data_IF_112381817996
#
_entry.id   IF_112381817996
#
_cell.length_a   1.000
_cell.length_b   1.000
_cell.length_c   1.000
_cell.angle_alpha   90.00
_cell.angle_beta   90.00
_cell.angle_gamma   90.00
#
_symmetry.space_group_name_H-M   'P 1'
#
loop_
_entity.id
_entity.type
_entity.pdbx_description
1 polymer ?
#
# COMPACT_ATOMS: atom_id res chain seq x y z
N UNK A 1 -4.00 -17.07 8.08
CA UNK A 1 -4.18 -15.46 8.13
C UNK A 1 -4.82 -15.17 9.14
N UNK A 2 -4.09 -13.75 9.61
CA UNK A 2 -5.48 -13.59 10.73
C UNK A 2 -6.41 -12.66 10.76
N UNK A 3 -7.48 -12.66 10.93
CA UNK A 3 -8.81 -11.98 10.56
C UNK A 3 -9.09 -10.73 11.06
N UNK A 4 -7.72 -10.29 11.76
CA UNK A 4 -7.96 -8.82 11.88
C UNK A 4 -7.47 -8.02 11.74
N UNK A 5 -6.46 -8.08 10.35
CA UNK A 5 -6.52 -7.24 9.42
C UNK A 5 -7.17 -6.60 8.64
N UNK A 6 -8.13 -7.40 8.04
CA UNK A 6 -9.33 -6.63 7.49
C UNK A 6 -10.02 -5.50 7.31
N UNK A 7 -10.58 -5.61 8.77
CA UNK A 7 -11.48 -4.34 9.21
C UNK A 7 -10.89 -2.38 9.35
N UNK A 8 -10.31 -2.58 9.69
CA UNK A 8 -9.02 -1.32 9.11
C UNK A 8 -8.88 -0.82 7.91
N UNK A 9 -7.95 -1.94 7.07
CA UNK A 9 -7.71 -1.95 5.79
C UNK A 9 -8.97 -1.81 4.67
N UNK A 10 -10.12 -1.90 4.79
CA UNK A 10 -11.42 -1.73 4.22
C UNK A 10 -11.88 0.08 4.29
N UNK A 11 -11.70 0.37 5.63
CA UNK A 11 -12.29 1.64 5.82
C UNK A 11 -10.77 2.59 5.12
N UNK A 12 -9.49 2.44 5.19
CA UNK A 12 -8.61 3.34 4.71
C UNK A 12 -8.92 3.05 2.40
N UNK A 13 -9.21 1.80 2.44
CA UNK A 13 -9.12 1.66 0.86
C UNK A 13 -10.42 2.32 0.53
N UNK A 14 -11.88 2.37 1.28
CA UNK A 14 -12.50 3.56 1.01
C UNK A 14 -12.05 5.25 1.06
N UNK A 15 -11.22 5.38 1.51
CA UNK A 15 -10.89 6.56 1.92
C UNK A 15 -9.53 7.15 0.77
N UNK A 16 -8.84 6.04 0.54
CA UNK A 16 -8.09 6.77 -0.52
C UNK A 16 -8.72 6.39 -2.14
N UNK A 17 -10.07 5.68 -2.09
CA UNK A 17 -10.35 5.17 -3.43
C UNK A 17 -11.52 7.19 -3.77
N UNK A 18 -11.68 7.16 -2.97
CA UNK A 18 -12.28 8.44 -2.87
C UNK A 18 -11.38 9.33 -3.13
N UNK A 19 -10.63 9.79 -2.49
CA UNK A 19 -9.23 10.33 -3.00
C UNK A 19 -8.64 10.42 -4.58
N UNK A 20 -8.30 9.45 -5.10
CA UNK A 20 -8.12 8.95 -6.06
C UNK A 20 -8.69 9.22 -7.37
N UNK A 21 -10.05 9.04 -6.93
CA UNK A 21 -11.56 8.88 -8.21
C UNK A 21 -11.44 7.58 -8.58
N UNK A 22 -11.04 6.93 -8.04
CA UNK A 22 -10.57 5.15 -8.61
C UNK A 22 -11.16 4.06 -7.86
N UNK A 23 -12.65 3.18 -8.84
CA UNK A 23 -13.04 2.61 -7.23
C UNK A 23 -13.04 1.15 -7.86
N UNK A 24 -12.53 0.10 -7.16
CA UNK A 24 -12.23 -1.45 -7.51
C UNK A 24 -12.77 -1.99 -6.08
N UNK A 25 -12.60 -3.30 -6.26
CA UNK A 25 -13.02 -4.41 -5.04
C UNK A 25 -11.58 -4.78 -4.19
N UNK A 26 -12.09 -4.00 -2.87
CA UNK A 26 -10.95 -4.40 -1.56
C UNK A 26 -10.59 -6.12 -1.71
N UNK A 27 -11.16 -6.72 -1.71
CA UNK A 27 -10.79 -8.08 -2.06
C UNK A 27 -10.70 -8.98 -2.78
N UNK A 28 -10.05 -8.08 -4.17
CA UNK A 28 -9.00 -8.44 -4.78
C UNK A 28 -7.46 -8.20 -4.76
N UNK A 29 -6.94 -7.56 -3.89
CA UNK A 29 -6.30 -7.48 -2.73
C UNK A 29 -5.61 -8.60 -2.02
N UNK A 30 -4.72 -9.48 -2.19
CA UNK A 30 -3.94 -10.48 -1.42
C UNK A 30 -2.50 -9.91 -0.68
N UNK A 31 -3.03 -9.87 0.63
CA UNK A 31 -1.88 -9.02 1.89
C UNK A 31 -1.28 -10.32 2.21
N UNK A 32 -0.17 -9.86 2.56
CA UNK A 32 1.11 -10.71 3.28
C UNK A 32 1.61 -9.78 4.21
N UNK A 33 2.38 -10.41 5.36
CA UNK A 33 2.95 -9.81 6.39
C UNK A 33 4.36 -10.51 6.54
N UNK A 34 5.03 -9.59 6.30
CA UNK A 34 6.70 -9.65 6.67
C UNK A 34 7.36 -9.60 8.03
N UNK A 35 8.04 -10.55 8.82
CA UNK A 35 8.15 -10.46 10.16
C UNK A 35 9.26 -8.56 10.32
N UNK A 36 9.24 -8.31 11.09
CA UNK A 36 10.07 -7.35 11.34
C UNK A 36 9.60 -5.63 11.30
N UNK A 37 10.28 -5.01 11.01
CA UNK A 37 10.56 -3.46 10.91
C UNK A 37 10.23 -3.08 8.95
N UNK A 38 11.07 -4.01 8.43
CA UNK A 38 11.46 -3.85 7.23
C UNK A 38 12.28 -5.49 6.67
N UNK A 39 11.89 -5.33 5.29
CA UNK A 39 12.27 -7.07 4.69
C UNK A 39 12.75 -6.34 2.92
N UNK A 40 14.21 -7.47 2.78
CA UNK A 40 14.36 -7.36 1.78
C UNK A 40 13.55 -7.34 0.61
N UNK A 41 13.33 -6.07 -0.24
CA UNK A 41 12.85 -5.84 -1.40
C UNK A 41 13.91 -6.10 -2.95
N UNK A 42 13.20 -6.16 -3.97
CA UNK A 42 14.24 -6.24 -5.36
C UNK A 42 15.04 -5.50 -5.25
N UNK A 43 16.75 -5.33 -5.65
CA UNK A 43 17.39 -4.51 -5.37
C UNK A 43 17.71 -3.30 -5.99
N UNK A 44 16.41 -2.83 -6.47
CA UNK A 44 16.24 -1.61 -7.09
C UNK A 44 15.67 -0.99 -5.95
N UNK A 45 15.03 -1.35 -4.90
CA UNK A 45 14.01 -0.90 -3.87
C UNK A 45 15.22 -0.96 -2.40
N UNK A 46 16.15 -1.99 -2.61
CA UNK A 46 16.73 -1.68 -1.05
C UNK A 46 15.73 -2.70 -0.11
N UNK A 47 15.09 -2.29 1.01
CA UNK A 47 14.94 -2.33 2.31
C UNK A 47 13.05 -1.57 1.90
N UNK A 48 12.41 -2.48 2.01
CA UNK A 48 10.88 -2.28 1.93
C UNK A 48 10.12 -2.25 3.26
N UNK A 49 9.47 -1.48 3.96
CA UNK A 49 7.94 -1.33 4.70
C UNK A 49 6.74 -1.64 4.20
N UNK A 50 6.79 -1.57 3.11
CA UNK A 50 5.13 -1.71 2.15
C UNK A 50 5.77 -2.20 0.95
N UNK A 51 5.13 -2.98 0.09
CA UNK A 51 5.92 -2.97 -1.25
C UNK A 51 4.13 -3.81 -1.74
N UNK A 52 3.49 -2.81 -2.90
CA UNK A 52 2.94 -3.98 -4.23
C UNK A 52 3.44 -4.22 -5.20
N UNK A 53 3.03 -5.38 -4.84
CA UNK A 53 3.07 -6.61 -6.15
C UNK A 53 2.18 -6.64 -7.08
N UNK A 54 2.84 -6.27 -8.54
CA UNK A 54 1.70 -6.52 -10.04
C UNK A 54 0.90 -7.94 -9.71
N UNK A 55 -0.15 -8.13 -10.03
CA UNK A 55 -1.34 -7.21 -10.19
C UNK A 55 -2.22 -6.44 -8.97
N UNK A 56 -2.00 -7.54 -7.93
CA UNK A 56 -2.48 -7.08 -6.53
C UNK A 56 -2.41 -7.98 -5.61
N UNK A 57 -1.07 -7.98 -5.32
CA UNK A 57 -0.28 -8.16 -4.15
C UNK A 57 0.09 -6.87 -3.56
N UNK A 58 -0.26 -7.00 -1.76
CA UNK A 58 0.54 -6.11 -1.02
C UNK A 58 1.41 -6.63 0.24
N UNK A 59 2.91 -6.44 0.37
CA UNK A 59 3.84 -6.96 1.19
C UNK A 59 3.59 -5.59 2.20
N UNK A 60 3.58 -6.29 3.67
CA UNK A 60 3.97 -5.18 4.73
C UNK A 60 4.41 -5.70 5.64
N UNK A 61 5.91 -5.03 6.24
CA UNK A 61 6.42 -5.22 7.40
C UNK A 61 5.54 -5.33 8.59
N UNK A 62 5.47 -6.45 9.40
CA UNK A 62 5.25 -6.23 10.78
C UNK A 62 4.68 -4.99 11.96
N UNK A 63 5.20 -4.23 11.55
CA UNK A 63 5.63 -3.25 12.73
C UNK A 63 4.95 -1.96 12.01
N UNK A 64 4.53 -2.31 11.04
CA UNK A 64 4.25 -0.98 9.61
C UNK A 64 2.61 -1.86 9.54
N UNK A 65 2.15 -2.49 9.92
CA UNK A 65 0.73 -3.31 9.74
C UNK A 65 -0.52 -1.95 10.37
N UNK A 66 0.09 -1.53 11.48
CA UNK A 66 -0.85 -0.19 12.12
C UNK A 66 -0.41 0.89 11.04
N UNK A 67 0.49 1.46 9.64
CA UNK A 67 0.74 2.28 9.50
C UNK A 67 -0.34 2.86 8.30
N UNK A 68 -1.39 3.38 8.65
CA UNK A 68 -2.18 4.09 7.51
C UNK A 68 -1.59 4.46 6.24
N UNK A 69 -0.63 5.44 6.76
CA UNK A 69 -0.37 6.16 5.13
C UNK A 69 0.36 5.55 4.68
N UNK A 70 1.04 4.61 4.86
CA UNK A 70 2.01 3.45 3.82
C UNK A 70 0.79 2.37 3.52
N UNK A 71 -0.18 1.72 4.46
CA UNK A 71 -1.41 0.94 3.68
C UNK A 71 -2.00 1.56 2.69
N UNK A 72 -2.25 3.04 2.55
CA UNK A 72 -2.57 3.73 1.69
C UNK A 72 -1.78 4.07 -0.19
N UNK A 73 -0.65 4.15 0.65
CA UNK A 73 0.49 4.35 -0.38
C UNK A 73 0.15 3.24 -1.45
N UNK A 74 0.55 1.95 -0.70
CA UNK A 74 0.28 0.39 -1.74
C UNK A 74 -1.20 0.39 -2.02
N UNK A 75 -2.12 0.56 -1.39
CA UNK A 75 -3.39 0.79 -2.29
C UNK A 75 -3.62 1.12 -3.45
N UNK A 76 -2.95 2.90 -3.48
CA UNK A 76 -2.92 3.54 -4.42
C UNK A 76 -2.40 3.33 -5.84
N UNK A 77 -0.99 2.29 -5.25
CA UNK A 77 0.05 1.58 -6.46
C UNK A 77 -1.39 0.15 -6.75
N UNK A 78 -2.05 -0.54 -5.85
CA UNK A 78 -2.95 -1.44 -6.31
C UNK A 78 -4.42 -0.16 -7.28
N UNK A 79 -4.73 0.66 -7.17
CA UNK A 79 -6.02 1.31 -7.65
C UNK A 79 -5.44 1.94 -9.17
N UNK A 80 -4.25 2.48 -9.31
CA UNK A 80 -3.43 2.92 -10.64
C UNK A 80 -2.73 1.68 -10.92
N UNK A 81 -2.70 0.62 -10.79
CA UNK A 81 -2.17 -0.29 -11.47
C UNK A 81 -0.95 -0.39 -12.33
N UNK A 82 0.23 0.64 -11.32
CA UNK A 82 1.40 0.57 -11.85
C UNK A 82 2.51 0.71 -10.42
N UNK A 83 3.53 0.96 -10.72
CA UNK A 83 4.70 1.08 -9.36
C UNK A 83 5.32 2.16 -9.51
N UNK A 84 5.03 2.95 -10.40
CA UNK A 84 5.78 4.75 -10.05
C UNK A 84 5.00 5.26 -9.35
N UNK A 85 5.05 6.43 -9.19
CA UNK A 85 4.43 7.64 -8.14
C UNK A 85 4.14 8.94 -8.84
N UNK A 86 2.68 9.13 -10.02
CA UNK A 86 2.50 9.99 -10.03
C UNK A 86 1.45 11.01 -8.89
N UNK A 87 1.63 12.33 -9.45
CA UNK A 87 1.50 14.18 -8.70
C UNK A 87 0.21 13.14 -7.43
N UNK A 88 -0.66 12.22 -7.83
CA UNK A 88 -2.07 11.61 -7.03
C UNK A 88 -1.47 11.31 -5.82
N UNK A 89 -0.14 11.06 -5.77
CA UNK A 89 0.48 10.32 -4.57
C UNK A 89 0.53 11.69 -3.35
N UNK A 90 0.85 12.55 -4.03
CA UNK A 90 1.73 13.98 -4.05
C UNK A 90 -0.27 14.50 -3.04
N UNK A 91 -1.37 14.19 -4.05
CA UNK A 91 -2.21 15.01 -3.41
C UNK A 91 -3.10 14.34 -2.69
N UNK A 92 -2.88 13.10 -2.71
CA UNK A 92 -3.91 12.33 -1.56
C UNK A 92 -2.78 11.66 -0.95
N UNK A 93 -1.27 12.78 -0.21
CA UNK A 93 -0.85 12.69 1.13
C UNK A 93 -0.50 11.69 1.15
N UNK A 94 -0.23 10.12 0.68
CA UNK A 94 0.99 9.35 0.85
C UNK A 94 2.10 9.02 0.02
N UNK A 95 2.39 10.62 -0.53
CA UNK A 95 3.87 10.57 -0.33
C UNK A 95 4.67 12.03 -0.97
N UNK A 96 5.36 12.01 -0.62
CA UNK A 96 6.08 13.50 -0.32
C UNK A 96 7.10 14.05 -2.02
N UNK A 97 6.87 15.23 -1.99
CA UNK A 97 7.51 15.53 -3.55
C UNK A 97 8.63 15.52 -3.99
N UNK A 98 9.41 14.86 -2.62
CA UNK A 98 10.82 14.57 -2.60
C UNK A 98 11.19 13.35 -2.25
N UNK A 99 10.81 12.36 -1.58
CA UNK A 99 10.37 10.76 -1.62
C UNK A 99 10.66 9.85 -2.97
N UNK A 100 11.37 9.79 -3.61
CA UNK A 100 11.73 9.10 -4.76
C UNK A 100 11.82 9.85 -6.23
#
# INVERSE_FOLDING_TARGET
>A
MSRHLRAGRRRWWAEIENCAGIWADFDRVEWYEVGGSSYPCPAYEGRCEGWWQPPHTIYMAQDQTGNRQLAEHEMLHDLLQRGDHPPVFVACGVATQSAW
#
